data_IF_008719943314
#
_entry.id   IF_008719943314
#
_cell.length_a   1.000
_cell.length_b   1.000
_cell.length_c   1.000
_cell.angle_alpha   90.00
_cell.angle_beta   90.00
_cell.angle_gamma   90.00
#
_symmetry.space_group_name_H-M   'P 1'
#
loop_
_entity.id
_entity.type
_entity.pdbx_description
1 polymer ?
#
# COMPACT_ATOMS: atom_id res chain seq x y z
N UNK A 1 13.61 -13.64 -13.04
CA UNK A 1 12.80 -13.24 -12.32
C UNK A 1 11.54 -12.44 -12.99
N UNK A 2 10.52 -13.11 -11.71
CA UNK A 2 9.19 -12.91 -12.24
C UNK A 2 8.31 -11.38 -11.42
N UNK A 3 7.40 -10.43 -12.09
CA UNK A 3 6.94 -10.34 -10.95
C UNK A 3 5.45 -10.28 -10.50
N UNK A 4 5.03 -9.61 -9.88
CA UNK A 4 3.79 -9.25 -9.10
C UNK A 4 2.66 -7.98 -9.34
N UNK A 5 1.89 -8.33 -10.02
CA UNK A 5 1.07 -6.95 -9.67
C UNK A 5 0.26 -6.80 -8.71
N UNK A 6 -0.13 -6.17 -7.40
CA UNK A 6 -0.73 -6.56 -6.24
C UNK A 6 -1.80 -5.32 -6.10
N UNK A 7 -2.88 -5.30 -6.56
CA UNK A 7 -3.92 -4.42 -6.78
C UNK A 7 -5.21 -4.74 -5.32
N UNK A 8 -5.32 -5.77 -6.02
CA UNK A 8 -6.90 -6.42 -5.69
C UNK A 8 -6.82 -6.78 -4.25
N UNK A 9 -8.04 -6.75 -3.39
CA UNK A 9 -8.47 -6.87 -1.67
C UNK A 9 -10.11 -7.27 -1.90
N UNK A 10 -9.87 -7.97 -0.29
CA UNK A 10 -11.30 -8.28 -0.46
C UNK A 10 -12.39 -7.78 -0.72
N UNK A 11 -11.88 -6.41 -0.10
CA UNK A 11 -13.27 -5.24 -0.16
C UNK A 11 -12.77 -4.52 -0.96
N UNK A 12 -11.93 -4.69 -2.25
CA UNK A 12 -11.46 -3.56 -3.54
C UNK A 12 -10.97 -4.40 -4.63
N UNK A 13 -12.12 -4.77 -5.24
CA UNK A 13 -11.73 -5.47 -6.80
C UNK A 13 -11.90 -4.35 -7.87
N UNK A 14 -13.37 -4.02 -8.22
CA UNK A 14 -13.38 -2.81 -8.92
C UNK A 14 -13.54 -2.00 -8.72
N UNK A 15 -13.43 -1.52 -7.97
CA UNK A 15 -13.27 0.30 -7.22
C UNK A 15 -11.90 -0.17 -6.34
N UNK A 16 -11.01 0.64 -7.57
CA UNK A 16 -9.56 -0.05 -7.48
C UNK A 16 -8.88 1.91 -6.51
N UNK A 17 -9.99 2.60 -5.99
CA UNK A 17 -10.07 4.12 -5.12
C UNK A 17 -10.01 3.64 -3.76
N UNK A 18 -10.94 2.71 -3.22
CA UNK A 18 -11.52 1.96 -2.29
C UNK A 18 -10.66 1.26 -1.37
N UNK A 19 -9.10 0.84 -2.28
CA UNK A 19 -7.99 0.18 -1.36
C UNK A 19 -7.94 0.61 0.14
N UNK A 20 -7.83 -0.20 1.21
CA UNK A 20 -7.64 -0.12 2.24
C UNK A 20 -6.03 -0.80 2.85
N UNK A 21 -5.37 -0.67 2.00
CA UNK A 21 -3.69 -0.90 2.12
C UNK A 21 -3.70 0.31 2.30
N UNK A 22 -2.24 0.29 2.93
CA UNK A 22 -1.83 1.80 3.06
C UNK A 22 -0.64 1.83 3.36
N UNK A 23 0.21 3.43 2.94
CA UNK A 23 1.74 3.48 3.11
C UNK A 23 1.56 4.54 3.86
N UNK A 24 2.66 4.54 4.48
CA UNK A 24 3.49 5.72 5.24
C UNK A 24 4.90 5.96 5.05
N UNK A 25 5.43 6.82 5.55
CA UNK A 25 6.26 7.07 5.79
C UNK A 25 7.22 6.66 6.86
N UNK A 26 8.00 6.17 7.22
CA UNK A 26 9.17 5.50 8.41
C UNK A 26 8.94 6.51 9.30
N UNK A 27 9.43 6.59 10.71
CA UNK A 27 9.15 7.52 11.31
C UNK A 27 10.73 8.41 10.96
N UNK A 28 11.67 7.69 10.88
CA UNK A 28 12.89 8.09 9.95
C UNK A 28 13.44 8.81 9.00
N UNK A 29 12.23 8.71 7.77
CA UNK A 29 11.34 8.82 6.81
C UNK A 29 12.72 8.23 5.36
N UNK A 30 13.40 7.39 5.83
CA UNK A 30 14.23 6.20 5.12
C UNK A 30 13.58 5.38 4.05
N UNK A 31 12.34 5.12 4.59
CA UNK A 31 11.60 3.92 3.85
C UNK A 31 10.40 3.99 4.07
N UNK A 32 9.25 3.01 3.60
CA UNK A 32 7.89 2.96 3.47
C UNK A 32 7.82 1.89 3.60
N UNK A 33 6.68 1.99 5.06
CA UNK A 33 5.89 1.01 5.89
C UNK A 33 4.12 0.94 5.31
N UNK A 34 4.38 0.08 4.16
CA UNK A 34 3.09 -1.05 3.86
C UNK A 34 2.52 -1.52 5.13
N UNK A 35 1.10 -1.16 4.80
CA UNK A 35 0.02 -2.30 5.96
C UNK A 35 -1.37 -2.34 5.36
N UNK A 36 -1.50 -3.58 5.48
CA UNK A 36 -2.72 -3.81 5.00
C UNK A 36 -2.53 -5.87 3.92
N UNK A 37 -4.13 -6.31 3.42
CA UNK A 37 -3.76 -7.50 2.66
C UNK A 37 -3.97 -7.34 1.39
N UNK A 38 -3.35 -8.14 0.53
CA UNK A 38 -3.73 -8.28 -0.79
C UNK A 38 -4.70 -9.42 -1.15
N UNK A 39 -5.20 -10.23 -2.21
CA UNK A 39 -5.72 -11.38 -2.16
C UNK A 39 -5.96 -11.44 -4.04
N UNK A 40 -6.07 -12.51 -4.05
CA UNK A 40 -6.15 -13.27 -5.60
C UNK A 40 -5.00 -12.33 -6.26
N UNK A 41 -3.71 -12.61 -5.60
CA UNK A 41 -2.60 -12.15 -6.86
C UNK A 41 -1.33 -13.67 -7.08
N UNK A 42 -1.99 -14.16 -8.46
CA UNK A 42 -1.82 -15.32 -9.13
C UNK A 42 -0.65 -15.71 -9.15
N UNK A 43 0.43 -14.40 -9.15
CA UNK A 43 2.06 -14.82 -9.42
C UNK A 43 2.85 -14.15 -7.81
N UNK A 44 2.16 -14.34 -6.90
CA UNK A 44 2.75 -13.48 -5.50
C UNK A 44 3.76 -15.26 -4.92
N UNK A 45 3.17 -15.99 -5.53
CA UNK A 45 4.48 -17.17 -4.62
C UNK A 45 5.55 -17.50 -5.29
N UNK A 46 5.73 -17.45 -6.64
CA UNK A 46 6.82 -17.44 -7.32
C UNK A 46 7.92 -15.82 -7.85
N UNK A 47 6.70 -14.81 -7.64
CA UNK A 47 7.29 -12.96 -7.54
C UNK A 47 8.68 -12.80 -6.96
N UNK A 48 9.93 -12.51 -7.11
CA UNK A 48 10.75 -11.79 -6.69
C UNK A 48 10.53 -10.35 -6.63
N UNK A 49 10.07 -9.48 -7.36
CA UNK A 49 9.77 -8.36 -7.41
C UNK A 49 8.02 -7.61 -7.26
N UNK A 50 7.39 -7.18 -6.19
CA UNK A 50 6.24 -6.79 -6.04
C UNK A 50 5.86 -5.23 -6.26
N UNK A 51 5.04 -4.71 -7.17
CA UNK A 51 3.98 -3.52 -7.58
C UNK A 51 3.18 -4.15 -6.59
N UNK A 52 2.90 -3.31 -5.69
CA UNK A 52 1.78 -2.99 -4.65
C UNK A 52 1.54 -1.60 -4.54
N UNK A 53 0.16 -1.57 -4.84
CA UNK A 53 -0.93 -0.62 -4.80
C UNK A 53 -1.60 -0.26 -3.63
N UNK A 54 -1.08 0.83 -2.77
CA UNK A 54 -1.92 1.55 -1.31
C UNK A 54 -1.94 3.01 -1.78
N UNK A 55 -3.04 3.29 -0.41
CA UNK A 55 -3.42 4.21 -0.11
C UNK A 55 -1.84 5.39 0.81
N UNK A 56 -2.03 6.65 0.35
CA UNK A 56 -1.07 7.18 1.22
C UNK A 56 -2.15 6.94 2.70
N UNK A 57 -1.16 6.73 3.66
CA UNK A 57 -1.88 6.86 5.37
C UNK A 57 -2.37 8.60 5.68
N UNK A 58 -3.64 8.60 5.38
CA UNK A 58 -4.52 10.07 5.74
C UNK A 58 -4.21 10.30 7.26
N UNK A 59 -3.57 9.68 8.16
CA UNK A 59 -3.26 10.15 9.73
C UNK A 59 -1.90 10.45 9.72
N UNK A 60 -0.74 9.90 8.97
CA UNK A 60 0.34 10.96 8.63
C UNK A 60 0.02 12.15 7.75
N UNK A 61 -0.92 12.25 7.06
CA UNK A 61 -0.87 13.67 6.73
C UNK A 61 -1.46 14.61 7.55
N UNK A 62 -2.79 14.24 8.42
CA UNK A 62 -3.36 14.73 9.32
C UNK A 62 -1.73 15.04 10.41
N UNK A 63 -1.18 14.88 11.11
CA UNK A 63 -0.13 14.94 11.70
C UNK A 63 1.01 15.93 10.82
N UNK A 64 1.35 15.67 9.82
CA UNK A 64 1.93 16.93 9.04
C UNK A 64 1.61 17.81 9.46
N UNK A 65 0.45 18.38 8.90
CA UNK A 65 -0.71 19.23 8.88
C UNK A 65 -0.91 19.83 10.21
N UNK A 66 -0.67 19.25 11.21
CA UNK A 66 -0.81 19.59 12.26
C UNK A 66 0.76 20.19 13.11
N UNK A 67 1.66 19.88 12.64
CA UNK A 67 2.94 19.83 12.83
C UNK A 67 3.51 21.67 11.70
N UNK A 68 2.79 21.90 10.64
CA UNK A 68 3.37 22.69 9.88
C UNK A 68 1.88 23.59 9.11
N UNK A 69 1.41 24.76 10.01
CA UNK A 69 0.30 25.25 9.88
C UNK A 69 0.74 26.46 8.90
#
# INVERSE_FOLDING_TARGET
MLGSFCLSESESGSDAFALKATARRSENGDAWVLNGAKQWISTAREAGLFLVFASYDLDQVRQEMRLNP
#
